data_IF_709632513030
#
_entry.id   IF_709632513030
#
_cell.length_a   1.000
_cell.length_b   1.000
_cell.length_c   1.000
_cell.angle_alpha   90.00
_cell.angle_beta   90.00
_cell.angle_gamma   90.00
#
_symmetry.space_group_name_H-M   'P 1'
#
loop_
_entity.id
_entity.type
_entity.pdbx_description
1 polymer ?
#
# COMPACT_ATOMS: atom_id res chain seq x y z
N UNK A 1 -21.83 22.55 24.70
CA UNK A 1 -21.92 22.31 23.35
C UNK A 1 -20.26 21.83 23.25
N UNK A 2 -19.95 20.42 22.79
CA UNK A 2 -19.00 19.25 22.43
C UNK A 2 -17.51 20.12 21.58
N UNK A 3 -17.22 20.86 22.56
CA UNK A 3 -15.61 21.54 21.76
C UNK A 3 -14.68 20.08 21.32
N UNK A 4 -14.52 20.27 20.57
CA UNK A 4 -13.87 19.37 19.48
C UNK A 4 -12.64 19.35 19.96
N UNK A 5 -11.65 18.31 20.44
CA UNK A 5 -10.77 17.46 20.70
C UNK A 5 -10.24 17.06 19.98
N UNK A 6 -9.10 17.35 19.45
CA UNK A 6 -8.12 16.72 18.35
C UNK A 6 -8.01 15.40 18.53
N UNK A 7 -7.87 14.88 19.97
CA UNK A 7 -7.24 13.72 20.65
C UNK A 7 -8.24 13.03 21.74
N UNK A 8 -8.85 12.49 21.42
CA UNK A 8 -9.60 11.53 23.07
C UNK A 8 -9.27 10.89 24.52
N UNK A 9 -7.42 11.22 23.53
CA UNK A 9 -6.77 10.46 24.45
C UNK A 9 -5.20 11.11 24.33
N UNK A 10 -4.10 10.93 25.46
CA UNK A 10 -3.15 12.07 25.63
C UNK A 10 -1.95 10.90 24.23
N UNK A 11 -1.77 11.45 23.04
CA UNK A 11 -0.51 10.34 22.03
C UNK A 11 0.96 10.46 23.50
N UNK A 12 1.07 9.18 22.28
CA UNK A 12 2.59 8.89 23.18
C UNK A 12 4.11 9.34 22.36
N UNK A 13 4.62 10.06 22.66
CA UNK A 13 5.69 10.59 22.10
C UNK A 13 6.29 9.74 21.88
N UNK A 14 7.15 8.47 22.73
CA UNK A 14 7.67 7.57 22.76
C UNK A 14 7.52 6.57 21.26
N UNK A 15 6.09 6.17 21.12
CA UNK A 15 5.35 5.52 20.18
C UNK A 15 5.71 5.80 18.55
N UNK A 16 5.31 6.95 18.70
CA UNK A 16 5.22 8.09 17.64
C UNK A 16 6.90 7.98 17.01
N UNK A 17 8.13 7.99 18.14
CA UNK A 17 9.18 8.13 17.46
C UNK A 17 9.63 7.11 17.36
N UNK A 18 9.12 5.93 18.11
CA UNK A 18 9.90 4.30 17.54
C UNK A 18 9.38 3.80 16.18
N UNK A 19 7.72 4.52 15.87
CA UNK A 19 7.23 3.99 15.01
C UNK A 19 7.66 4.96 13.33
N UNK A 20 8.02 6.13 13.80
CA UNK A 20 8.74 6.92 12.61
C UNK A 20 10.41 6.33 12.58
N UNK A 21 11.42 5.56 13.87
CA UNK A 21 12.36 5.17 13.28
C UNK A 21 12.25 3.72 12.79
N UNK A 22 10.89 2.95 12.70
CA UNK A 22 11.02 1.27 12.20
C UNK A 22 10.29 2.11 10.44
N UNK A 23 9.89 2.50 10.25
CA UNK A 23 9.26 3.29 8.91
C UNK A 23 10.90 3.96 8.41
N UNK A 24 11.23 4.69 8.85
CA UNK A 24 12.37 5.26 8.24
C UNK A 24 13.58 4.40 7.84
N UNK A 25 13.70 3.28 8.48
CA UNK A 25 14.66 2.06 8.54
C UNK A 25 14.33 1.42 7.27
N UNK A 26 12.71 1.01 7.28
CA UNK A 26 12.54 0.07 6.47
C UNK A 26 12.09 1.10 5.15
N UNK A 27 12.04 2.13 5.11
CA UNK A 27 12.21 3.36 3.74
C UNK A 27 13.64 3.32 2.91
N UNK A 28 15.10 3.60 3.72
CA UNK A 28 15.91 3.69 3.44
C UNK A 28 16.34 2.11 3.11
N UNK A 29 15.91 1.20 3.46
CA UNK A 29 16.52 -0.03 3.26
C UNK A 29 15.84 -0.05 1.81
N UNK A 30 14.57 0.35 1.29
CA UNK A 30 13.74 0.06 0.06
C UNK A 30 14.24 1.00 -0.89
N UNK A 31 15.01 1.95 -0.24
CA UNK A 31 15.41 3.11 -1.71
C UNK A 31 17.10 2.34 -1.81
N UNK A 32 17.91 1.68 -0.91
CA UNK A 32 19.15 1.08 -1.15
C UNK A 32 19.12 -0.28 -2.02
N UNK A 33 17.61 -1.06 -1.66
CA UNK A 33 17.51 -2.12 -2.93
C UNK A 33 16.86 -1.61 -4.38
N UNK A 34 16.46 -0.53 -4.42
CA UNK A 34 15.63 0.27 -5.22
C UNK A 34 16.45 0.45 -6.47
N UNK A 35 17.96 1.10 -5.79
CA UNK A 35 18.92 1.67 -6.44
C UNK A 35 20.24 0.30 -6.76
N UNK A 36 20.40 -0.64 -5.92
CA UNK A 36 21.30 -1.67 -6.15
C UNK A 36 20.95 -2.44 -7.30
N UNK A 37 19.19 -2.75 -7.82
CA UNK A 37 18.17 -3.43 -8.59
C UNK A 37 17.95 -2.79 -9.58
N UNK A 38 18.36 -1.41 -9.75
CA UNK A 38 17.68 -0.26 -10.68
C UNK A 38 15.85 -0.25 -10.98
N UNK A 39 15.20 -0.80 -9.90
CA UNK A 39 13.76 -0.52 -10.07
C UNK A 39 12.86 0.67 -10.11
N UNK A 40 12.86 0.86 -11.09
CA UNK A 40 12.46 1.94 -11.02
C UNK A 40 10.37 1.92 -10.94
N UNK A 41 9.96 0.99 -10.77
CA UNK A 41 8.72 0.68 -10.63
C UNK A 41 8.40 0.50 -8.93
N UNK A 42 9.36 0.80 -8.54
CA UNK A 42 8.93 0.33 -6.89
C UNK A 42 8.79 1.79 -6.24
N UNK A 43 9.25 3.04 -6.85
CA UNK A 43 9.10 4.29 -6.62
C UNK A 43 8.08 4.76 -5.86
N UNK A 44 6.22 4.29 -6.48
CA UNK A 44 5.51 4.39 -5.44
C UNK A 44 5.16 3.76 -4.30
N UNK A 45 6.14 2.41 -3.80
CA UNK A 45 6.54 1.99 -2.85
C UNK A 45 7.40 2.75 -2.00
N UNK A 46 8.12 3.32 -2.39
CA UNK A 46 9.08 4.31 -1.63
C UNK A 46 8.49 5.81 -1.37
N UNK A 47 7.70 6.54 -2.06
CA UNK A 47 6.74 7.07 -1.74
C UNK A 47 6.07 7.10 -0.55
N UNK A 48 5.18 6.04 -0.59
CA UNK A 48 4.58 5.36 0.42
C UNK A 48 5.07 5.06 1.95
N UNK A 49 6.37 4.96 2.09
CA UNK A 49 7.31 4.72 2.65
C UNK A 49 7.63 6.03 3.88
N UNK A 50 7.74 6.83 2.57
CA UNK A 50 7.71 8.48 3.08
C UNK A 50 6.64 8.89 3.35
N UNK A 51 5.54 8.42 2.86
CA UNK A 51 4.80 9.29 3.68
C UNK A 51 4.42 8.87 5.22
N UNK A 52 4.45 7.16 5.41
CA UNK A 52 4.98 6.68 7.32
C UNK A 52 5.62 7.68 7.77
N UNK A 53 7.23 7.66 7.19
CA UNK A 53 7.75 8.52 8.04
C UNK A 53 7.32 9.66 8.20
N UNK A 54 6.75 11.08 7.27
CA UNK A 54 6.66 11.85 7.28
C UNK A 54 5.04 12.27 8.34
N UNK A 55 4.01 11.13 8.38
CA UNK A 55 3.16 10.93 8.96
C UNK A 55 3.34 10.57 10.40
N UNK A 56 4.51 9.84 10.67
CA UNK A 56 4.82 9.75 12.24
C UNK A 56 5.66 10.55 13.28
N UNK A 57 6.27 11.54 11.93
CA UNK A 57 6.98 12.80 12.28
C UNK A 57 6.22 13.62 12.81
N UNK A 58 5.00 13.71 11.38
CA UNK A 58 4.04 14.78 12.43
C UNK A 58 3.21 14.40 13.59
N UNK A 59 2.69 13.28 13.80
CA UNK A 59 2.44 12.46 15.00
C UNK A 59 3.38 12.61 16.15
N UNK A 60 4.94 12.93 16.09
CA UNK A 60 5.40 12.97 17.25
C UNK A 60 5.70 14.35 17.57
N UNK A 61 6.03 14.81 16.37
CA UNK A 61 5.94 16.76 17.09
C UNK A 61 4.37 17.02 17.26
N UNK A 62 3.20 16.69 17.50
CA UNK A 62 1.90 17.05 17.96
C UNK A 62 1.64 16.65 19.04
N UNK A 63 2.46 15.06 19.43
CA UNK A 63 2.86 14.26 20.73
C UNK A 63 3.37 15.77 21.64
N UNK A 64 4.35 16.07 21.13
CA UNK A 64 5.28 16.52 22.27
C UNK A 64 4.49 18.35 22.14
N UNK A 65 3.47 18.57 21.29
CA UNK A 65 2.88 19.99 21.71
C UNK A 65 1.66 19.93 22.60
N UNK A 66 1.79 18.75 24.10
CA UNK A 66 0.85 18.44 24.75
C UNK A 66 1.22 19.39 25.87
N UNK A 67 -0.35 20.01 26.14
CA UNK A 67 -1.72 20.01 25.84
C UNK A 67 -2.15 20.85 24.90
N UNK A 68 -1.49 21.67 24.26
CA UNK A 68 -2.45 22.86 23.02
C UNK A 68 -1.56 22.16 22.20
N UNK A 69 -2.10 20.82 21.26
CA UNK A 69 -1.67 20.35 19.95
C UNK A 69 -2.50 21.09 18.87
N UNK A 70 -1.59 21.56 18.70
CA UNK A 70 -1.98 22.28 17.12
C UNK A 70 -2.68 21.55 15.67
N UNK A 71 -3.42 22.26 15.02
CA UNK A 71 -4.67 21.47 13.91
C UNK A 71 -3.55 20.83 12.71
N UNK A 72 -2.26 21.62 12.17
CA UNK A 72 -1.78 21.59 11.43
C UNK A 72 -0.47 19.92 11.27
N UNK A 73 0.05 19.73 12.45
CA UNK A 73 0.64 18.67 12.28
C UNK A 73 -0.40 17.05 12.75
N UNK A 74 -1.54 17.41 13.61
CA UNK A 74 -2.47 16.64 13.19
C UNK A 74 -3.20 16.18 12.04
N UNK A 75 -3.27 17.22 11.55
CA UNK A 75 -3.45 17.13 9.83
C UNK A 75 -2.89 16.51 9.04
N UNK A 76 -1.14 16.71 9.08
CA UNK A 76 -0.23 16.02 8.14
C UNK A 76 -0.72 14.66 9.03
N UNK A 77 -0.25 14.33 9.84
CA UNK A 77 -0.12 12.80 10.21
C UNK A 77 -1.63 12.21 9.59
N UNK A 78 -2.61 12.97 9.89
CA UNK A 78 -3.81 12.18 9.03
C UNK A 78 -3.85 11.94 7.99
N UNK A 79 -3.57 12.65 6.97
CA UNK A 79 -3.58 12.66 5.88
C UNK A 79 -2.19 11.92 5.02
N UNK A 80 -0.47 12.18 5.78
CA UNK A 80 0.20 11.22 5.26
C UNK A 80 -0.10 9.67 5.52
N UNK A 81 -0.67 9.44 6.74
CA UNK A 81 -0.61 7.81 7.51
C UNK A 81 -2.13 7.62 6.38
N UNK A 82 -3.13 8.21 6.20
CA UNK A 82 -4.13 7.68 5.43
C UNK A 82 -3.62 7.14 4.26
N UNK A 83 -2.64 7.98 3.04
CA UNK A 83 -1.99 7.71 1.77
C UNK A 83 -1.23 6.96 1.68
N UNK A 84 -0.24 6.29 2.53
CA UNK A 84 0.84 5.60 2.23
C UNK A 84 -0.03 4.21 1.63
N UNK A 85 -1.21 3.66 1.92
CA UNK A 85 -1.39 2.29 1.57
C UNK A 85 -2.13 2.00 0.53
N UNK A 86 -2.43 3.22 0.04
CA UNK A 86 -2.89 3.51 -1.57
C UNK A 86 -1.89 3.23 -2.50
N UNK A 87 -0.82 3.66 -2.08
CA UNK A 87 0.80 3.68 -2.73
C UNK A 87 1.48 2.42 -2.76
N UNK A 88 1.32 2.10 -1.73
CA UNK A 88 1.48 0.26 -1.61
C UNK A 88 0.76 -0.67 -2.21
N UNK A 89 -0.70 -0.13 -2.33
CA UNK A 89 -1.51 -0.68 -3.12
C UNK A 89 -1.34 -0.56 -4.43
N UNK A 90 -0.71 0.24 -5.06
CA UNK A 90 -0.10 0.83 -6.57
C UNK A 90 0.77 0.02 -6.88
N UNK A 91 1.96 -0.23 -6.13
CA UNK A 91 2.97 -0.88 -6.00
C UNK A 91 2.58 -2.63 -6.52
N UNK A 92 1.79 -3.27 -5.81
CA UNK A 92 1.48 -4.76 -5.71
C UNK A 92 0.17 -4.76 -7.16
N UNK A 93 -0.51 -3.64 -7.63
CA UNK A 93 -0.77 -3.63 -8.76
C UNK A 93 0.28 -3.85 -10.12
N UNK A 94 1.26 -3.30 -9.88
CA UNK A 94 2.66 -2.86 -10.94
C UNK A 94 2.75 -4.57 -10.75
N UNK A 95 3.43 -5.07 -9.42
CA UNK A 95 4.27 -6.37 -9.64
C UNK A 95 3.36 -7.28 -10.12
N UNK A 96 1.66 -7.46 -9.84
CA UNK A 96 0.69 -8.71 -10.32
C UNK A 96 0.99 -8.44 -11.93
N UNK A 97 0.71 -7.16 -12.39
CA UNK A 97 0.49 -6.87 -13.75
C UNK A 97 1.94 -7.27 -14.49
N UNK A 98 3.32 -7.64 -14.33
CA UNK A 98 4.71 -7.51 -14.48
C UNK A 98 4.51 -9.02 -13.84
N UNK A 99 4.28 -9.87 -13.16
CA UNK A 99 4.17 -11.08 -13.18
C UNK A 99 3.53 -11.80 -13.94
N UNK A 100 2.27 -11.22 -14.47
CA UNK A 100 1.51 -11.47 -15.78
C UNK A 100 2.21 -12.16 -16.52
N UNK A 101 2.61 -10.86 -17.25
CA UNK A 101 3.51 -10.72 -18.27
C UNK A 101 4.76 -12.00 -18.41
N UNK A 102 5.08 -11.57 -17.06
CA UNK A 102 6.50 -13.06 -17.03
C UNK A 102 6.46 -14.11 -17.35
N UNK A 103 4.62 -14.97 -16.64
CA UNK A 103 4.63 -16.06 -17.07
C UNK A 103 3.54 -16.41 -18.54
N UNK A 104 3.62 -15.25 -19.19
CA UNK A 104 2.63 -15.17 -20.44
C UNK A 104 1.13 -15.57 -20.01
N UNK A 105 0.89 -15.25 -19.39
CA UNK A 105 -0.43 -15.56 -18.51
C UNK A 105 -1.52 -14.42 -19.40
N UNK A 106 -1.43 -13.70 -19.58
CA UNK A 106 -2.23 -12.76 -20.62
C UNK A 106 -3.46 -13.22 -20.58
N UNK A 107 -3.70 -14.73 -21.35
CA UNK A 107 -5.03 -14.93 -22.02
C UNK A 107 -5.37 -15.37 -20.39
N UNK A 108 -5.47 -15.57 -18.76
CA UNK A 108 -5.57 -16.07 -18.00
C UNK A 108 -6.08 -14.86 -17.26
N UNK A 109 -5.75 -14.12 -17.53
CA UNK A 109 -6.16 -12.14 -16.30
C UNK A 109 -7.73 -12.24 -17.20
N UNK A 110 -8.09 -11.98 -16.38
CA UNK A 110 -9.82 -11.39 -17.04
C UNK A 110 -9.50 -9.90 -17.56
N UNK A 111 -8.77 -8.77 -16.99
CA UNK A 111 -8.00 -7.71 -18.09
C UNK A 111 -6.47 -7.99 -18.09
N UNK A 112 -5.97 -7.23 -19.18
CA UNK A 112 -4.82 -7.08 -19.66
C UNK A 112 -4.23 -6.69 -18.68
N UNK A 113 -3.19 -7.00 -18.45
CA UNK A 113 -2.26 -6.02 -17.37
C UNK A 113 -1.54 -4.96 -17.16
N UNK A 114 -1.80 -4.54 -18.39
CA UNK A 114 -1.58 -2.62 -18.56
C UNK A 114 -2.32 -2.23 -18.19
N UNK A 115 -3.85 -2.44 -18.21
CA UNK A 115 -5.18 -1.41 -17.83
C UNK A 115 -5.75 -2.47 -16.56
N UNK A 116 -4.91 -3.56 -15.96
CA UNK A 116 -5.20 -3.62 -14.77
C UNK A 116 -4.39 -2.71 -13.64
N UNK A 117 -3.08 -2.63 -13.77
CA UNK A 117 -2.31 -1.19 -13.31
C UNK A 117 -3.17 -0.13 -13.26
N UNK A 118 -3.59 0.36 -14.39
CA UNK A 118 -3.80 1.82 -14.68
C UNK A 118 -5.29 1.99 -14.13
N UNK A 119 -6.33 1.28 -13.84
CA UNK A 119 -7.79 1.19 -13.99
C UNK A 119 -7.54 1.58 -11.94
N UNK A 120 -7.02 0.38 -11.64
CA UNK A 120 -6.87 0.94 -10.05
C UNK A 120 -6.29 1.59 -9.10
N UNK A 121 -4.63 2.01 -10.04
CA UNK A 121 -4.35 3.04 -9.57
C UNK A 121 -5.12 4.42 -9.53
N UNK A 122 -5.76 4.62 -10.69
CA UNK A 122 -6.81 5.90 -11.17
C UNK A 122 -7.63 5.81 -10.12
N UNK A 123 -8.55 4.47 -9.98
CA UNK A 123 -9.17 4.41 -8.59
C UNK A 123 -8.83 4.57 -7.03
N UNK A 124 -7.79 4.61 -6.98
CA UNK A 124 -7.10 4.63 -5.74
C UNK A 124 -6.89 5.92 -5.27
N UNK A 125 -6.16 6.97 -6.77
CA UNK A 125 -5.76 8.28 -6.68
C UNK A 125 -7.48 9.55 -6.67
N UNK A 126 -8.33 9.01 -7.15
CA UNK A 126 -10.32 9.04 -6.98
C UNK A 126 -10.40 8.83 -5.85
N UNK A 127 -10.19 7.86 -4.75
CA UNK A 127 -10.16 7.38 -3.60
C UNK A 127 -9.72 8.78 -2.16
N UNK A 128 -8.12 9.09 -2.42
CA UNK A 128 -7.26 9.50 -2.16
C UNK A 128 -8.12 10.96 -2.58
N UNK A 129 -8.24 11.73 -3.73
CA UNK A 129 -8.57 12.75 -3.75
C UNK A 129 -9.90 12.98 -2.47
N UNK A 130 -10.84 12.49 -2.81
CA UNK A 130 -11.86 12.41 -1.82
C UNK A 130 -11.82 12.28 -0.58
N UNK A 131 -11.09 11.55 0.00
CA UNK A 131 -10.49 11.07 1.54
C UNK A 131 -9.61 12.71 1.96
N UNK A 132 -8.68 13.07 0.80
CA UNK A 132 -8.21 14.25 1.22
C UNK A 132 -9.22 15.78 1.27
N UNK A 133 -10.27 15.86 0.45
CA UNK A 133 -10.62 16.60 0.63
C UNK A 133 -11.79 16.92 1.79
N UNK A 134 -12.66 15.39 2.20
CA UNK A 134 -13.26 15.53 3.83
C UNK A 134 -11.69 15.63 4.95
N UNK A 135 -10.87 15.61 4.73
CA UNK A 135 -9.90 15.73 5.76
C UNK A 135 -9.70 17.49 6.04
N UNK A 136 -9.51 17.80 4.85
CA UNK A 136 -9.28 19.33 4.72
C UNK A 136 -10.16 19.65 5.21
N UNK A 137 -12.07 19.13 5.07
CA UNK A 137 -13.34 19.79 5.72
C UNK A 137 -13.23 19.62 7.22
N UNK A 138 -12.19 18.55 7.76
CA UNK A 138 -12.35 18.67 9.01
C UNK A 138 -11.76 19.31 9.61
N UNK A 139 -10.61 19.71 8.98
CA UNK A 139 -9.53 20.85 9.63
C UNK A 139 -10.38 22.08 10.01
N UNK A 140 -11.37 22.53 9.11
CA UNK A 140 -11.72 23.62 8.70
C UNK A 140 -13.00 23.72 9.40
N UNK A 141 -13.65 22.94 10.12
CA UNK A 141 -15.00 22.47 10.28
C UNK A 141 -14.84 23.58 11.91
N UNK A 142 -16.49 24.75 12.08
CA UNK A 142 -16.68 24.92 13.25
C UNK A 142 -18.07 24.68 13.57
N UNK A 143 -18.31 23.36 13.16
CA UNK A 143 -19.45 23.01 13.65
C UNK A 143 -19.92 21.70 13.51
N UNK A 144 -20.68 20.72 14.17
CA UNK A 144 -21.03 19.65 13.99
C UNK A 144 -21.11 19.14 12.73
N UNK A 145 -22.12 19.69 12.46
CA UNK A 145 -22.70 19.78 10.92
C UNK A 145 -21.88 19.40 10.41
N UNK A 146 -20.55 20.12 9.81
CA UNK A 146 -19.62 20.61 8.81
C UNK A 146 -17.97 19.08 9.45
N UNK A 147 -18.47 19.00 10.65
CA UNK A 147 -17.44 17.97 11.24
C UNK A 147 -17.69 16.29 10.31
N UNK A 148 -19.33 16.28 11.01
CA UNK A 148 -19.24 14.92 10.20
C UNK A 148 -19.57 14.90 8.83
N UNK A 149 -19.97 15.84 8.10
CA UNK A 149 -19.91 15.64 6.62
C UNK A 149 -18.34 15.71 6.12
N UNK A 150 -17.17 16.09 6.71
CA UNK A 150 -16.16 15.54 7.00
C UNK A 150 -15.48 14.06 6.65
N UNK A 151 -16.25 13.93 8.20
CA UNK A 151 -16.20 12.28 8.14
C UNK A 151 -16.98 11.23 7.12
N UNK A 152 -18.02 11.89 6.64
CA UNK A 152 -18.76 11.16 5.79
C UNK A 152 -18.13 11.05 4.24
N UNK A 153 -17.50 12.09 3.98
CA UNK A 153 -16.62 12.10 2.32
C UNK A 153 -15.68 11.29 2.91
N UNK A 154 -14.46 11.33 4.10
CA UNK A 154 -13.26 10.35 4.42
C UNK A 154 -14.02 8.87 4.15
N UNK A 155 -14.68 8.70 4.53
CA UNK A 155 -15.58 7.09 4.63
C UNK A 155 -16.04 7.12 3.28
N UNK A 156 -16.73 7.46 2.69
CA UNK A 156 -17.04 7.54 1.40
C UNK A 156 -15.89 7.16 0.23
N UNK A 157 -14.58 7.60 0.61
CA UNK A 157 -13.70 7.46 -0.75
C UNK A 157 -12.89 6.44 0.41
N UNK A 158 -13.13 5.66 1.57
CA UNK A 158 -12.45 4.71 1.86
C UNK A 158 -13.53 3.39 1.47
N UNK A 159 -14.46 3.53 1.27
CA UNK A 159 -15.58 2.60 1.18
C UNK A 159 -15.19 1.90 -0.85
N UNK A 160 -14.91 3.32 -1.13
CA UNK A 160 -14.44 3.03 -2.95
C UNK A 160 -13.00 2.29 -2.90
N UNK A 161 -11.88 3.05 -1.83
CA UNK A 161 -10.64 2.31 -1.99
C UNK A 161 -11.10 0.55 -1.79
N UNK A 162 -11.64 0.16 -0.52
CA UNK A 162 -12.03 -1.48 -0.11
C UNK A 162 -12.89 -1.92 -1.42
N UNK A 163 -13.49 -1.56 -2.47
CA UNK A 163 -14.17 -1.67 -3.46
C UNK A 163 -13.65 -2.31 -4.60
N UNK A 164 -12.38 -1.09 -5.11
CA UNK A 164 -11.58 -1.55 -6.22
C UNK A 164 -10.43 -2.46 -5.64
N UNK A 165 -10.23 -2.22 -4.29
CA UNK A 165 -9.09 -2.70 -3.84
C UNK A 165 -9.74 -4.54 -3.76
N UNK A 166 -11.04 -5.17 -3.05
CA UNK A 166 -11.81 -6.41 -3.49
C UNK A 166 -11.35 -6.81 -4.57
N UNK A 167 -11.70 -6.20 -6.01
CA UNK A 167 -12.03 -6.16 -7.42
C UNK A 167 -10.65 -6.88 -7.45
N UNK A 168 -9.34 -5.93 -7.22
CA UNK A 168 -8.37 -6.32 -7.40
C UNK A 168 -8.13 -7.62 -7.25
N UNK A 169 -8.09 -8.30 -5.98
CA UNK A 169 -7.92 -9.36 -5.31
C UNK A 169 -8.35 -10.61 -5.85
N UNK A 170 -9.87 -10.32 -5.98
CA UNK A 170 -10.67 -10.85 -7.18
C UNK A 170 -9.94 -11.19 -8.24
N UNK A 171 -9.39 -10.64 -9.05
CA UNK A 171 -8.75 -10.47 -10.47
C UNK A 171 -7.48 -11.43 -10.01
N UNK A 172 -6.84 -10.93 -9.06
CA UNK A 172 -5.71 -11.84 -8.07
C UNK A 172 -5.88 -13.71 -7.81
N UNK A 173 -6.90 -13.70 -7.79
CA UNK A 173 -7.30 -15.15 -7.64
C UNK A 173 -8.28 -15.91 -8.48
N UNK A 174 -8.29 -14.84 -9.17
CA UNK A 174 -9.03 -15.67 -10.42
C UNK A 174 -8.27 -16.14 -11.76
N UNK A 175 -6.86 -15.00 -11.58
CA UNK A 175 -5.75 -15.18 -12.38
C UNK A 175 -4.82 -16.39 -11.88
N UNK A 176 -4.62 -16.57 -10.67
CA UNK A 176 -3.86 -17.74 -10.43
C UNK A 176 -4.63 -19.27 -10.02
N UNK A 177 -6.37 -19.50 -9.92
CA UNK A 177 -6.28 -20.40 -10.45
C UNK A 177 -6.94 -21.15 -12.05
N UNK A 178 -6.69 -19.84 -12.42
CA UNK A 178 -6.64 -20.02 -14.25
C UNK A 178 -5.16 -20.85 -14.62
N UNK A 179 -4.16 -19.81 -14.13
CA UNK A 179 -2.86 -19.96 -14.58
C UNK A 179 -2.56 -21.81 -14.23
N UNK A 180 -2.89 -22.26 -13.26
CA UNK A 180 -2.60 -23.03 -11.97
C UNK A 180 -3.52 -24.36 -13.08
N UNK A 181 -4.67 -24.44 -13.47
CA UNK A 181 -5.64 -25.33 -13.85
C UNK A 181 -5.32 -25.30 -15.55
N UNK A 182 -5.07 -24.18 -15.96
CA UNK A 182 -4.30 -24.52 -17.17
C UNK A 182 -2.71 -23.44 -17.59
N UNK A 183 -1.72 -24.12 -17.02
CA UNK A 183 -0.47 -23.64 -17.36
C UNK A 183 -0.14 -23.39 -18.92
N UNK A 184 0.24 -22.11 -18.88
CA UNK A 184 1.20 -21.84 -20.17
C UNK A 184 2.78 -22.37 -19.89
N UNK A 185 3.17 -22.06 -21.66
CA UNK A 185 4.59 -22.58 -21.84
C UNK A 185 5.57 -21.59 -20.61
N UNK A 186 5.19 -20.49 -20.69
CA UNK A 186 6.18 -18.99 -19.97
C UNK A 186 5.94 -19.30 -18.12
N UNK A 187 5.02 -20.19 -18.00
CA UNK A 187 4.49 -20.35 -16.76
C UNK A 187 5.63 -21.67 -15.85
N UNK A 188 5.51 -22.89 -17.01
CA UNK A 188 6.44 -23.79 -16.78
C UNK A 188 8.09 -23.71 -17.13
N UNK A 189 8.30 -22.69 -17.97
CA UNK A 189 9.96 -22.54 -18.42
C UNK A 189 10.20 -21.19 -16.79
N UNK A 190 9.63 -20.80 -16.30
CA UNK A 190 10.05 -19.51 -15.85
C UNK A 190 10.75 -19.88 -14.78
N UNK A 191 11.48 -19.59 -14.47
CA UNK A 191 13.18 -19.73 -13.53
C UNK A 191 12.59 -19.28 -12.45
N UNK A 192 11.75 -17.78 -12.62
CA UNK A 192 11.03 -17.74 -11.64
C UNK A 192 10.19 -17.91 -10.28
N UNK A 193 10.04 -18.31 -9.51
CA UNK A 193 8.87 -19.06 -8.48
C UNK A 193 7.83 -18.24 -8.43
N UNK A 194 7.31 -17.65 -9.36
CA UNK A 194 5.88 -16.97 -9.72
C UNK A 194 4.84 -16.95 -8.12
N UNK A 195 4.75 -18.82 -8.20
CA UNK A 195 3.74 -19.16 -6.79
C UNK A 195 4.17 -18.30 -5.64
N UNK A 196 5.26 -18.35 -5.27
CA UNK A 196 5.65 -17.78 -4.05
C UNK A 196 5.72 -16.05 -3.95
N UNK A 197 5.90 -15.10 -5.31
CA UNK A 197 5.73 -13.91 -5.48
C UNK A 197 3.75 -14.04 -5.43
N UNK A 198 2.81 -14.75 -5.99
CA UNK A 198 1.47 -14.62 -5.83
C UNK A 198 0.93 -14.82 -4.34
N UNK A 199 1.55 -15.40 -3.51
CA UNK A 199 1.48 -15.64 -2.26
C UNK A 199 2.04 -14.00 -1.28
N UNK A 200 3.08 -13.50 -1.19
CA UNK A 200 3.55 -12.46 -1.07
C UNK A 200 2.50 -11.33 -0.87
N UNK A 201 1.73 -11.01 -2.87
CA UNK A 201 0.84 -10.26 -2.66
C UNK A 201 -0.46 -10.54 -2.29
N UNK A 202 -0.48 -12.04 -2.31
CA UNK A 202 -2.00 -12.02 -1.15
C UNK A 202 -1.60 -11.69 0.31
N UNK A 203 -0.54 -12.31 0.90
CA UNK A 203 -0.29 -11.41 2.57
C UNK A 203 -0.61 -9.89 2.40
N UNK A 204 0.71 -9.21 1.17
CA UNK A 204 0.19 -8.38 1.22
C UNK A 204 -1.14 -7.33 0.92
N UNK A 205 -1.77 -7.80 0.18
CA UNK A 205 -2.80 -7.61 -0.05
C UNK A 205 -3.62 -7.46 1.41
N UNK A 206 -3.72 -8.91 2.22
CA UNK A 206 -4.47 -8.84 3.03
C UNK A 206 -4.34 -7.90 4.49
N UNK A 207 -3.11 -7.99 4.40
CA UNK A 207 -2.44 -6.42 5.36
C UNK A 207 -3.24 -5.27 5.29
N UNK A 208 -3.09 -4.65 3.31
CA UNK A 208 -3.64 -3.47 3.39
C UNK A 208 -5.42 -3.69 3.42
N UNK A 209 -6.33 -4.95 2.91
CA UNK A 209 -7.20 -4.76 3.20
C UNK A 209 -7.88 -4.77 4.72
N UNK A 210 -7.57 -5.23 5.11
CA UNK A 210 -7.71 -5.55 7.16
C UNK A 210 -7.37 -3.75 7.70
N UNK A 211 -6.19 -2.86 7.40
CA UNK A 211 -6.25 -1.56 7.47
C UNK A 211 -7.21 -0.98 6.85
N UNK A 212 -7.69 -1.08 5.60
CA UNK A 212 -8.71 -0.35 5.07
C UNK A 212 -10.25 -0.61 5.64
N UNK A 213 -10.76 -1.82 5.79
CA UNK A 213 -11.73 -2.47 6.54
C UNK A 213 -11.31 -1.40 7.95
N UNK A 214 -10.69 -1.58 8.95
CA UNK A 214 -10.30 -0.83 10.19
C UNK A 214 -10.57 0.61 10.34
N UNK A 215 -10.02 1.30 9.10
CA UNK A 215 -10.19 2.96 8.53
C UNK A 215 -11.75 3.05 8.38
N UNK A 216 -11.91 2.09 7.63
CA UNK A 216 -13.58 2.20 7.44
C UNK A 216 -14.32 2.54 8.74
N UNK A 217 -14.21 1.54 9.74
CA UNK A 217 -14.84 1.25 10.79
C UNK A 217 -14.83 2.31 11.25
N UNK A 218 -13.04 3.06 11.99
CA UNK A 218 -12.82 3.98 12.62
C UNK A 218 -13.55 5.24 12.20
N UNK A 219 -13.96 5.30 11.28
CA UNK A 219 -14.30 6.79 10.58
C UNK A 219 -16.47 6.60 10.78
N UNK A 220 -16.64 5.23 10.57
CA UNK A 220 -18.18 4.82 11.06
C UNK A 220 -18.38 5.33 12.88
N UNK A 221 -17.71 4.39 13.32
CA UNK A 221 -17.49 4.84 14.70
C UNK A 221 -17.72 6.55 15.35
N UNK A 222 -16.72 7.11 14.18
CA UNK A 222 -16.46 8.64 14.88
C UNK A 222 -15.75 8.35 16.13
N UNK A 223 -15.85 10.28 16.40
CA UNK A 223 -14.82 10.68 17.96
C UNK A 223 -15.69 9.96 19.06
N UNK A 224 -16.72 9.59 19.19
CA UNK A 224 -17.15 8.56 20.44
C UNK A 224 -16.50 6.94 20.24
N UNK A 225 -16.39 6.34 19.12
CA UNK A 225 -15.78 5.04 18.92
C UNK A 225 -14.79 4.58 20.13
N UNK A 226 -14.74 3.26 20.34
CA UNK A 226 -13.61 2.82 21.40
C UNK A 226 -12.01 2.67 20.41
N UNK A 227 -12.32 2.93 18.78
CA UNK A 227 -11.37 2.85 18.10
C UNK A 227 -10.35 4.41 18.03
N UNK A 228 -11.26 5.26 18.02
CA UNK A 228 -10.62 6.85 18.29
C UNK A 228 -10.22 6.76 19.50
N UNK A 229 -11.07 6.52 20.51
CA UNK A 229 -10.41 7.05 22.00
C UNK A 229 -9.40 6.17 22.68
N UNK A 230 -8.61 5.04 21.82
CA UNK A 230 -7.30 4.35 21.79
C UNK A 230 -6.22 4.10 21.18
N UNK A 231 -5.01 4.80 21.21
CA UNK A 231 -3.86 4.64 20.66
C UNK A 231 -3.36 3.66 20.46
N UNK A 232 -3.72 2.57 20.60
CA UNK A 232 -3.27 1.50 20.42
C UNK A 232 -3.73 0.83 19.43
N UNK A 233 -5.01 0.67 19.11
CA UNK A 233 -5.58 0.20 17.86
C UNK A 233 -4.68 1.05 16.36
N UNK A 234 -4.48 2.28 16.82
CA UNK A 234 -4.42 3.08 15.69
C UNK A 234 -2.81 1.88 15.32
N UNK A 235 -1.73 2.10 16.16
CA UNK A 235 -0.53 1.33 15.76
C UNK A 235 -0.81 0.08 15.51
N UNK A 236 -1.72 -0.95 16.08
CA UNK A 236 -2.04 -2.33 15.50
C UNK A 236 -2.36 -2.58 14.28
N UNK A 237 -3.86 -1.87 14.08
CA UNK A 237 -4.26 -2.25 12.94
C UNK A 237 -4.22 -1.15 11.70
N UNK A 238 -3.14 0.14 12.12
CA UNK A 238 -2.45 0.33 10.58
C UNK A 238 -1.03 0.29 10.76
N UNK A 239 -0.86 0.94 11.51
CA UNK A 239 1.25 1.01 11.84
C UNK A 239 1.98 0.10 11.43
N UNK A 240 1.33 -1.25 12.17
CA UNK A 240 2.09 -2.40 12.11
C UNK A 240 1.69 -3.05 10.88
N UNK A 241 0.64 -3.08 10.36
CA UNK A 241 0.03 -3.97 8.98
C UNK A 241 1.05 -3.15 8.01
N UNK A 242 1.23 -1.84 8.19
CA UNK A 242 1.75 -1.11 7.23
C UNK A 242 3.47 -1.50 6.92
N UNK A 243 3.64 -1.79 8.29
CA UNK A 243 5.33 -1.72 8.19
C UNK A 243 5.58 -3.40 8.12
N UNK A 244 4.55 -4.12 8.39
CA UNK A 244 4.53 -5.80 7.82
C UNK A 244 4.62 -5.89 6.82
N UNK A 245 3.97 -5.01 5.43
CA UNK A 245 4.53 -5.04 4.17
C UNK A 245 5.31 -4.32 3.68
N UNK A 246 5.79 -3.29 4.10
CA UNK A 246 7.49 -2.97 4.18
C UNK A 246 7.91 -4.42 3.95
N UNK A 247 8.46 -5.16 5.39
CA UNK A 247 8.91 -5.79 5.87
C UNK A 247 8.98 -7.21 4.76
N UNK A 248 7.89 -7.11 4.37
CA UNK A 248 7.92 -8.62 2.97
C UNK A 248 8.15 -8.44 1.73
N UNK A 249 8.39 -6.67 1.80
CA UNK A 249 8.76 -6.51 0.33
C UNK A 249 10.39 -6.54 0.13
N UNK A 250 11.23 -6.00 1.56
CA UNK A 250 12.33 -6.52 1.83
C UNK A 250 13.24 -7.52 1.79
N UNK A 251 11.95 -8.34 2.32
CA UNK A 251 12.95 -9.76 2.36
C UNK A 251 12.88 -10.55 1.29
N UNK A 252 11.11 -10.17 0.14
CA UNK A 252 11.32 -10.81 -0.57
C UNK A 252 11.05 -10.07 -1.79
N UNK A 253 12.17 -9.28 -2.18
CA UNK A 253 12.33 -8.19 -3.49
C UNK A 253 11.94 -8.53 -4.41
N UNK A 254 10.75 -7.67 -5.37
CA UNK A 254 10.66 -8.64 -6.62
C UNK A 254 11.49 -8.30 -7.78
N UNK A 255 12.71 -8.02 -7.86
CA UNK A 255 14.27 -8.07 -8.18
C UNK A 255 14.09 -9.01 -9.24
N UNK A 256 13.83 -10.33 -9.30
CA UNK A 256 13.80 -11.49 -9.91
C UNK A 256 12.88 -11.27 -10.95
N UNK A 257 11.83 -10.72 -10.62
CA UNK A 257 10.48 -10.66 -11.43
C UNK A 257 10.85 -9.46 -12.55
N UNK A 258 11.91 -9.08 -12.39
CA UNK A 258 12.78 -8.10 -13.70
C UNK A 258 13.59 -8.84 -14.32
N UNK A 259 14.04 -9.67 -14.31
CA UNK A 259 15.80 -10.39 -14.47
C UNK A 259 14.65 -11.04 -16.05
N UNK A 260 15.00 -10.06 -17.13
CA UNK A 260 15.00 -11.03 -18.44
C UNK A 260 16.00 -11.61 -18.35
N UNK A 261 16.15 -12.76 -18.49
CA UNK A 261 16.70 -13.87 -18.98
C UNK A 261 16.60 -13.57 -20.15
N UNK A 262 17.65 -12.29 -20.46
CA UNK A 262 18.26 -11.76 -22.39
C UNK A 262 19.40 -13.62 -22.68
N UNK A 263 19.07 -14.16 -23.37
CA UNK A 263 19.38 -15.41 -23.75
C UNK A 263 20.96 -14.66 -24.12
N UNK A 264 22.07 -15.25 -23.29
CA UNK A 264 23.04 -13.98 -23.61
C UNK A 264 23.59 -14.84 -24.82
N UNK A 265 23.61 -13.83 -25.87
CA UNK A 265 24.14 -14.19 -27.41
C UNK A 265 25.24 -15.66 -27.66
N UNK A 266 25.95 -15.85 -26.69
CA UNK A 266 26.97 -16.74 -26.94
C UNK A 266 26.36 -17.81 -25.88
N UNK A 267 25.24 -18.20 -26.15
CA UNK A 267 24.60 -19.50 -25.87
C UNK A 267 24.02 -19.85 -26.93
N UNK A 268 23.60 -19.04 -28.03
CA UNK A 268 22.91 -19.22 -29.06
C UNK A 268 23.54 -19.77 -29.89
N UNK A 269 24.81 -18.99 -29.85
CA UNK A 269 26.49 -19.23 -30.79
C UNK A 269 26.84 -21.09 -30.51
N UNK A 270 26.81 -21.65 -29.35
CA UNK A 270 27.32 -22.54 -29.01
C UNK A 270 25.86 -23.66 -29.28
N UNK A 271 24.61 -23.51 -29.42
CA UNK A 271 23.67 -24.40 -29.27
C UNK A 271 23.83 -24.18 -31.10
N UNK A 272 24.08 -23.19 -31.77
CA UNK A 272 24.16 -23.43 -33.79
C UNK A 272 25.28 -24.29 -34.23
N UNK A 273 26.55 -24.01 -33.48
CA UNK A 273 27.50 -25.11 -33.30
C UNK A 273 27.09 -26.30 -32.85
N UNK A 274 26.64 -26.76 -31.97
CA UNK A 274 26.37 -27.93 -31.71
C UNK A 274 25.10 -28.63 -32.56
N UNK A 275 24.67 -27.70 -33.33
CA UNK A 275 23.56 -28.50 -34.35
C UNK A 275 24.70 -28.51 -35.70
N UNK A 276 25.24 -27.86 -35.94
CA UNK A 276 26.59 -27.40 -36.90
C UNK A 276 27.45 -28.91 -37.11
N UNK A 277 28.04 -29.55 -36.61
CA UNK A 277 28.64 -31.02 -36.22
C UNK A 277 27.81 -31.85 -36.81
#
# INVERSE_FOLDING_TARGET
MAEYVLYNYTPSLAVAVVALLLFLAATIAHIFLAIKHRLKFLTAFIIGGFFEVLGYAARAVNAHQAPNYATMPYAMQSVFILLAPSLFAASIYMVLGRLIRRVDGESRSLIKSTKLTKIFVVGDILAFLIQSGGGAMLSGAKSASNMKLGENVITVGLFVQIVFFGFFVVISVIFHKRIVANPTTGSITCTVNWKRYLFILYFASTMIMIRCIYRVVEYIQGQTGALQNHEYYAYLFDALLMFLVMIVFIIFHPSQILSRDTPQLGDTELIYQQLSE
#
